data_IF_094112884764
#
_entry.id   IF_094112884764
#
_cell.length_a   1.000
_cell.length_b   1.000
_cell.length_c   1.000
_cell.angle_alpha   90.00
_cell.angle_beta   90.00
_cell.angle_gamma   90.00
#
_symmetry.space_group_name_H-M   'P 1'
#
loop_
_entity.id
_entity.type
_entity.pdbx_description
1 polymer ?
#
# COMPACT_ATOMS: atom_id res chain seq x y z
N UNK A 1 -5.21 7.32 -17.13
CA UNK A 1 -6.96 7.40 -16.29
C UNK A 1 -6.86 6.80 -14.73
N UNK A 2 -6.43 5.96 -14.32
CA UNK A 2 -5.79 5.07 -13.08
C UNK A 2 -5.35 6.66 -12.26
N UNK A 3 -4.37 7.11 -12.49
CA UNK A 3 -3.35 8.33 -11.56
C UNK A 3 -4.78 9.79 -11.31
N UNK A 4 -6.25 9.99 -12.28
CA UNK A 4 -6.45 10.28 -12.34
C UNK A 4 -7.48 10.03 -11.44
N UNK A 5 -7.89 8.93 -11.71
CA UNK A 5 -8.93 8.30 -10.58
C UNK A 5 -8.56 8.33 -8.82
N UNK A 6 -7.32 7.90 -8.93
CA UNK A 6 -6.35 7.85 -7.45
C UNK A 6 -6.76 9.60 -7.09
N UNK A 7 -5.97 10.54 -7.58
CA UNK A 7 -6.28 11.95 -6.97
C UNK A 7 -7.78 12.52 -6.57
N UNK A 8 -8.68 12.37 -7.59
CA UNK A 8 -10.13 12.59 -7.42
C UNK A 8 -10.63 11.47 -6.34
N UNK A 9 -10.48 10.35 -6.04
CA UNK A 9 -11.31 9.89 -4.89
C UNK A 9 -10.52 10.41 -3.91
N UNK A 10 -9.17 10.53 -3.80
CA UNK A 10 -8.56 11.38 -2.69
C UNK A 10 -8.94 12.57 -2.05
N UNK A 11 -9.09 13.69 -3.03
CA UNK A 11 -9.89 14.70 -3.26
C UNK A 11 -10.93 14.67 -2.52
N UNK A 12 -12.04 13.77 -3.10
CA UNK A 12 -13.19 13.28 -2.48
C UNK A 12 -13.61 12.81 -1.35
N UNK A 13 -12.64 11.96 -1.08
CA UNK A 13 -12.61 11.58 0.04
C UNK A 13 -11.75 12.36 1.29
N UNK A 14 -11.63 13.34 1.01
CA UNK A 14 -11.17 14.57 1.75
C UNK A 14 -12.04 15.36 2.40
N UNK A 15 -13.33 15.26 1.75
CA UNK A 15 -14.22 16.31 1.99
C UNK A 15 -15.27 15.43 3.55
N UNK A 16 -14.36 14.88 3.92
CA UNK A 16 -14.64 13.62 4.83
C UNK A 16 -16.72 13.23 5.03
N UNK A 17 -16.64 13.03 3.15
CA UNK A 17 -17.99 12.04 3.10
C UNK A 17 -17.78 10.81 2.45
N UNK A 18 -16.96 10.55 2.70
CA UNK A 18 -16.35 8.97 2.20
C UNK A 18 -18.15 8.37 1.30
N UNK A 19 -19.56 8.46 1.69
CA UNK A 19 -20.42 7.75 0.98
C UNK A 19 -20.61 8.33 -0.10
N UNK A 20 -20.84 9.75 0.00
CA UNK A 20 -21.50 10.80 -1.15
C UNK A 20 -19.29 11.05 -2.35
N UNK A 21 -18.60 10.66 -1.57
CA UNK A 21 -17.45 10.67 -2.65
C UNK A 21 -17.54 9.48 -3.12
N UNK A 22 -18.43 7.87 -2.54
CA UNK A 22 -17.95 6.90 -3.51
C UNK A 22 -19.36 6.77 -4.34
N UNK A 23 -20.63 7.17 -3.99
CA UNK A 23 -21.60 7.49 -4.91
C UNK A 23 -20.79 8.25 -6.15
N UNK A 24 -21.07 9.60 -5.79
CA UNK A 24 -20.45 10.49 -6.93
C UNK A 24 -19.40 9.55 -7.88
N UNK A 25 -18.20 9.47 -7.30
CA UNK A 25 -17.28 8.35 -8.33
C UNK A 25 -17.32 7.15 -8.78
N UNK A 26 -18.51 6.38 -7.85
CA UNK A 26 -19.06 5.23 -8.65
C UNK A 26 -20.15 5.50 -10.31
N UNK A 27 -20.20 6.76 -10.04
CA UNK A 27 -21.56 7.17 -11.19
C UNK A 27 -20.91 7.70 -12.65
N UNK A 28 -19.62 8.75 -11.73
CA UNK A 28 -18.81 9.47 -13.06
C UNK A 28 -18.02 9.03 -13.34
N UNK A 29 -17.01 8.09 -12.20
CA UNK A 29 -15.17 7.35 -12.80
C UNK A 29 -15.44 6.15 -13.13
N UNK A 30 -16.41 5.40 -12.06
CA UNK A 30 -16.33 3.53 -12.22
C UNK A 30 -16.80 3.38 -13.67
N UNK A 31 -17.43 3.50 -14.49
CA UNK A 31 -17.83 3.35 -15.79
C UNK A 31 -16.56 3.77 -16.90
N UNK A 32 -16.41 4.90 -16.56
CA UNK A 32 -14.96 5.48 -17.36
C UNK A 32 -14.05 4.15 -17.04
N UNK A 33 -13.78 3.77 -15.69
CA UNK A 33 -12.27 3.18 -15.70
C UNK A 33 -12.62 1.33 -15.86
N UNK A 34 -14.11 0.94 -15.94
CA UNK A 34 -14.44 -0.32 -16.65
C UNK A 34 -13.94 -0.55 -18.40
N UNK A 35 -15.12 0.92 -18.53
CA UNK A 35 -15.16 0.94 -20.04
C UNK A 35 -13.77 0.92 -20.92
N UNK A 36 -12.80 1.66 -20.08
CA UNK A 36 -11.69 2.03 -20.64
C UNK A 36 -10.52 1.56 -20.58
N UNK A 37 -10.59 0.88 -19.02
CA UNK A 37 -9.64 0.20 -18.70
C UNK A 37 -9.23 -1.26 -18.61
N UNK A 38 -11.04 -2.17 -19.38
CA UNK A 38 -11.43 -3.18 -19.06
C UNK A 38 -11.24 -3.79 -18.02
N UNK A 39 -10.92 -3.14 -16.75
CA UNK A 39 -10.88 -3.92 -15.51
C UNK A 39 -12.15 -4.54 -15.10
N UNK A 40 -12.14 -5.50 -13.58
CA UNK A 40 -13.15 -6.05 -12.92
C UNK A 40 -14.13 -4.80 -12.48
N UNK A 41 -15.51 -5.02 -13.23
CA UNK A 41 -16.63 -4.03 -12.08
C UNK A 41 -16.04 -4.26 -10.52
N UNK A 42 -15.86 -5.02 -9.97
CA UNK A 42 -15.99 -5.49 -8.45
C UNK A 42 -14.76 -4.92 -7.90
N UNK A 43 -13.75 -4.82 -8.47
CA UNK A 43 -12.05 -4.46 -8.01
C UNK A 43 -11.99 -3.04 -8.12
N UNK A 44 -13.09 -2.26 -9.45
CA UNK A 44 -12.95 -0.88 -9.27
C UNK A 44 -13.63 -0.60 -8.36
N UNK A 45 -14.87 -0.88 -8.33
CA UNK A 45 -15.82 -0.44 -6.70
C UNK A 45 -15.17 -0.23 -5.46
N UNK A 46 -14.50 -1.59 -5.29
CA UNK A 46 -13.72 -1.91 -3.95
C UNK A 46 -12.31 -0.58 -3.72
N UNK A 47 -11.94 -0.48 -5.13
CA UNK A 47 -10.74 1.18 -5.07
C UNK A 47 -11.19 2.19 -5.11
N UNK A 48 -12.23 2.38 -5.42
CA UNK A 48 -12.91 3.50 -5.05
C UNK A 48 -12.93 3.75 -3.63
N UNK A 49 -13.93 2.59 -2.92
CA UNK A 49 -14.09 2.86 -1.38
C UNK A 49 -13.00 2.95 -0.95
N UNK A 50 -12.03 1.56 -0.88
CA UNK A 50 -10.79 2.11 -0.10
C UNK A 50 -9.91 3.24 -0.03
N UNK A 51 -9.70 3.59 -1.57
CA UNK A 51 -9.17 5.32 -1.61
C UNK A 51 -9.95 6.55 -0.79
N UNK A 52 -11.23 6.80 -1.04
CA UNK A 52 -11.91 7.37 -0.46
C UNK A 52 -11.94 7.28 1.24
N UNK A 53 -11.73 6.26 1.41
CA UNK A 53 -11.97 5.94 2.68
C UNK A 53 -9.86 6.08 3.75
N UNK A 54 -9.20 6.32 2.70
CA UNK A 54 -7.98 6.84 3.08
C UNK A 54 -7.83 8.05 3.90
N UNK A 55 -8.51 8.87 3.13
CA UNK A 55 -8.70 10.16 3.99
C UNK A 55 -8.31 10.38 5.61
N UNK A 56 -8.91 9.47 5.95
CA UNK A 56 -9.11 9.49 7.46
C UNK A 56 -7.97 9.44 8.32
N UNK A 57 -7.02 9.27 7.36
CA UNK A 57 -5.51 8.56 7.72
C UNK A 57 -4.87 10.12 7.62
N UNK A 58 -4.71 10.50 6.60
CA UNK A 58 -3.87 10.90 5.58
C UNK A 58 -4.25 12.44 6.10
N UNK A 59 -2.68 13.29 6.02
CA UNK A 59 -2.90 14.91 6.16
C UNK A 59 -3.62 15.33 4.72
N UNK A 60 -4.31 16.65 5.11
CA UNK A 60 -3.88 17.57 5.99
C UNK A 60 -5.63 17.02 6.72
N UNK A 61 -6.42 15.72 6.33
CA UNK A 61 -7.63 15.72 7.08
C UNK A 61 -7.41 14.87 8.21
N UNK A 62 -6.87 13.83 8.29
CA UNK A 62 -6.74 12.89 8.44
C UNK A 62 -8.09 12.84 9.86
N UNK A 63 -8.91 12.54 9.90
CA UNK A 63 -10.36 13.38 10.88
C UNK A 63 -10.08 12.34 12.11
N UNK A 64 -9.88 10.80 12.22
CA UNK A 64 -9.59 9.95 13.40
C UNK A 64 -8.25 9.88 13.77
N UNK A 65 -7.47 10.44 13.40
CA UNK A 65 -5.87 10.28 13.65
C UNK A 65 -6.02 12.08 13.92
N UNK A 66 -6.36 12.91 14.06
CA UNK A 66 -6.78 13.98 14.41
C UNK A 66 -7.59 14.38 15.83
N UNK A 67 -8.34 13.27 16.00
CA UNK A 67 -9.02 13.14 16.69
C UNK A 67 -8.47 12.08 18.29
N UNK A 68 -7.81 11.18 17.75
CA UNK A 68 -7.09 10.31 18.64
C UNK A 68 -5.92 11.16 19.12
N UNK A 69 -5.57 12.23 18.13
CA UNK A 69 -4.15 12.96 18.86
C UNK A 69 -4.49 13.92 19.39
N UNK A 70 -6.01 14.68 19.47
CA UNK A 70 -6.26 15.27 20.82
C UNK A 70 -6.72 14.78 21.72
N UNK A 71 -6.99 13.46 22.11
CA UNK A 71 -7.73 12.52 23.26
C UNK A 71 -5.85 12.03 24.02
N UNK A 72 -5.25 12.17 22.83
CA UNK A 72 -3.44 11.22 23.63
C UNK A 72 -2.76 12.73 23.85
N UNK A 73 -3.41 14.28 23.99
CA UNK A 73 -2.64 15.05 24.24
C UNK A 73 -1.50 15.72 22.77
N UNK A 74 -1.57 14.49 21.98
CA UNK A 74 -0.59 14.83 20.79
C UNK A 74 -0.66 15.88 19.43
N UNK A 75 0.23 16.15 18.78
CA UNK A 75 -0.22 17.19 18.14
C UNK A 75 -0.35 16.83 16.65
N UNK A 76 -2.02 16.81 16.57
CA UNK A 76 -2.89 15.98 15.68
C UNK A 76 -2.23 15.61 14.01
N UNK A 77 -1.67 16.87 13.63
CA UNK A 77 -1.10 16.60 12.48
C UNK A 77 0.36 15.52 12.48
N UNK A 78 1.03 15.85 13.51
CA UNK A 78 2.39 14.59 13.34
C UNK A 78 1.49 13.25 13.42
N UNK A 79 0.51 13.28 14.45
CA UNK A 79 -0.46 11.82 14.83
C UNK A 79 -0.68 11.35 13.19
N UNK A 80 -1.55 12.27 12.52
CA UNK A 80 -1.46 12.09 10.81
C UNK A 80 -0.62 11.22 9.87
N UNK A 81 0.61 11.78 10.13
CA UNK A 81 1.56 11.59 9.30
C UNK A 81 2.38 10.20 9.99
N UNK A 82 2.16 10.25 11.17
CA UNK A 82 2.80 8.98 11.76
C UNK A 82 1.77 7.50 11.66
N UNK A 83 0.54 7.97 11.41
CA UNK A 83 -0.72 7.10 11.29
C UNK A 83 -0.68 6.33 9.74
N UNK A 84 -0.44 7.65 8.72
CA UNK A 84 -0.06 7.97 7.39
C UNK A 84 1.20 6.72 7.57
N UNK A 85 2.23 6.74 7.90
CA UNK A 85 3.15 5.92 7.82
C UNK A 85 3.45 4.65 8.19
N UNK A 86 2.65 4.42 8.94
CA UNK A 86 2.36 3.00 9.51
C UNK A 86 1.35 2.38 8.24
N UNK A 87 0.48 2.92 8.22
CA UNK A 87 -1.06 2.48 7.17
C UNK A 87 -0.47 2.52 5.86
N UNK A 88 0.95 2.84 5.14
CA UNK A 88 1.41 2.78 4.07
C UNK A 88 0.62 1.96 3.01
N UNK A 89 0.85 0.86 4.08
CA UNK A 89 0.09 -0.88 3.51
C UNK A 89 -1.17 -0.65 2.86
N UNK A 90 -2.11 0.10 3.37
CA UNK A 90 -3.25 0.13 2.52
C UNK A 90 -3.34 0.95 1.53
N UNK A 91 -2.68 1.78 1.38
CA UNK A 91 -2.80 2.65 -0.14
C UNK A 91 -2.02 1.60 -1.31
N UNK A 92 -1.68 0.01 -0.82
CA UNK A 92 -1.15 -0.21 -2.10
C UNK A 92 -1.91 -1.59 -2.50
N UNK A 93 -2.90 -1.81 -1.24
CA UNK A 93 -3.75 -2.83 -1.57
C UNK A 93 -4.20 -2.77 -2.47
N UNK A 94 -4.81 -1.52 -2.78
CA UNK A 94 -6.11 -1.43 -3.57
C UNK A 94 -5.75 -1.97 -5.09
N UNK A 95 -4.61 -1.00 -5.07
CA UNK A 95 -3.67 -1.35 -6.50
C UNK A 95 -3.62 -2.62 -7.32
N UNK A 96 -3.34 -3.36 -6.08
CA UNK A 96 -3.01 -4.98 -5.93
C UNK A 96 -4.26 -5.36 -6.68
N UNK A 97 -5.45 -5.93 -6.01
CA UNK A 97 -6.47 -5.99 -6.13
C UNK A 97 -7.55 -5.42 -7.46
N UNK A 98 -6.85 -4.22 -7.72
CA UNK A 98 -7.25 -3.60 -9.08
C UNK A 98 -7.03 -4.24 -10.77
N UNK A 99 -5.43 -4.43 -10.41
CA UNK A 99 -4.74 -5.60 -11.25
C UNK A 99 -4.80 -6.94 -11.25
N UNK A 100 -5.47 -7.91 -9.89
CA UNK A 100 -5.18 -9.08 -10.04
C UNK A 100 -6.76 -9.63 -9.19
N UNK A 101 -7.69 -9.19 -9.97
CA UNK A 101 -8.71 -9.77 -9.37
C UNK A 101 -9.19 -10.61 -8.44
N UNK A 102 -8.68 -11.88 -8.86
CA UNK A 102 -8.34 -13.55 -8.15
C UNK A 102 -8.35 -13.01 -6.56
N UNK A 103 -7.62 -11.95 -6.26
CA UNK A 103 -7.41 -11.13 -4.87
C UNK A 103 -8.73 -11.07 -3.81
N UNK A 104 -9.77 -10.80 -4.86
CA UNK A 104 -11.28 -10.74 -4.45
C UNK A 104 -12.04 -11.78 -4.75
N UNK A 105 -11.50 -12.92 -5.39
CA UNK A 105 -11.87 -14.10 -5.23
C UNK A 105 -13.07 -13.77 -7.03
N UNK A 106 -12.41 -13.30 -8.01
CA UNK A 106 -13.20 -13.04 -9.03
C UNK A 106 -12.40 -13.42 -10.04
N UNK A 107 -13.02 -14.03 -11.01
CA UNK A 107 -12.25 -15.15 -12.31
C UNK A 107 -11.50 -15.97 -11.87
N UNK A 108 -10.53 -16.26 -12.42
CA UNK A 108 -9.68 -17.39 -12.28
C UNK A 108 -8.92 -17.74 -10.78
N UNK A 109 -8.92 -18.36 -9.90
CA UNK A 109 -8.38 -18.65 -8.70
C UNK A 109 -6.67 -19.29 -8.82
N UNK A 110 -6.41 -19.78 -10.04
CA UNK A 110 -4.97 -20.59 -10.41
C UNK A 110 -3.99 -18.85 -9.43
N UNK A 111 -3.97 -18.19 -9.95
CA UNK A 111 -2.83 -16.96 -9.50
C UNK A 111 -2.88 -17.01 -8.58
N UNK A 112 -4.28 -17.11 -7.49
CA UNK A 112 -4.26 -16.27 -5.80
C UNK A 112 -2.71 -17.70 -5.31
N UNK A 113 -2.37 -18.57 -5.62
CA UNK A 113 -1.73 -19.48 -4.94
C UNK A 113 -0.10 -18.81 -4.71
N UNK A 114 0.03 -18.38 -5.83
CA UNK A 114 1.40 -17.31 -5.62
C UNK A 114 1.10 -16.29 -5.65
N UNK A 115 0.21 -15.38 -5.88
CA UNK A 115 0.36 -13.92 -5.80
C UNK A 115 -0.01 -13.59 -3.90
N UNK A 116 -1.28 -14.29 -3.58
CA UNK A 116 -1.25 -14.06 -2.28
C UNK A 116 0.09 -14.02 -1.10
N UNK A 117 0.92 -14.95 -1.27
CA UNK A 117 2.23 -15.13 -0.55
C UNK A 117 3.05 -13.90 -0.99
N UNK A 118 3.55 -14.03 -2.49
CA UNK A 118 4.02 -12.64 -3.15
C UNK A 118 3.88 -10.82 -1.98
N UNK A 119 2.47 -10.96 -2.34
CA UNK A 119 2.19 -9.63 -1.43
C UNK A 119 2.11 -9.40 0.20
N UNK A 120 1.79 -10.16 -0.11
CA UNK A 120 2.04 -10.65 1.93
C UNK A 120 3.50 -10.87 2.30
N UNK A 121 4.70 -10.91 1.81
CA UNK A 121 5.81 -10.84 1.44
C UNK A 121 6.47 -9.14 1.08
N UNK A 122 6.30 -8.93 0.08
CA UNK A 122 6.15 -7.84 -0.74
C UNK A 122 5.88 -6.74 0.27
N UNK A 123 4.42 -6.40 1.07
CA UNK A 123 4.07 -5.33 2.12
C UNK A 123 5.00 -5.84 3.48
N UNK A 124 5.80 -6.90 4.02
CA UNK A 124 6.39 -7.23 4.72
C UNK A 124 7.94 -6.40 4.48
N UNK A 125 8.17 -6.12 2.86
CA UNK A 125 9.43 -5.25 2.87
C UNK A 125 9.43 -3.98 2.82
N UNK A 126 8.06 -3.54 2.39
CA UNK A 126 7.76 -2.47 2.38
C UNK A 126 7.69 -1.55 3.27
N UNK A 127 6.75 -2.47 4.69
CA UNK A 127 6.60 -1.85 5.61
C UNK A 127 8.05 -2.01 6.09
N UNK A 128 9.25 -3.16 6.16
CA UNK A 128 10.67 -2.98 6.72
C UNK A 128 11.57 -1.74 6.31
N UNK A 129 10.97 -1.25 4.99
CA UNK A 129 12.04 0.04 4.10
C UNK A 129 11.40 1.06 5.51
N UNK A 130 9.84 1.29 5.37
CA UNK A 130 9.72 2.31 6.11
C UNK A 130 9.58 2.91 7.30
N UNK A 131 9.87 1.56 7.54
CA UNK A 131 9.70 1.94 9.40
C UNK A 131 11.39 1.94 9.72
N UNK A 132 12.02 1.39 8.80
CA UNK A 132 14.07 0.87 8.90
C UNK A 132 14.05 -0.05 9.97
N UNK A 133 12.85 -1.36 10.10
CA UNK A 133 13.36 -2.39 10.89
C UNK A 133 12.88 -3.76 10.20
N UNK A 134 13.71 -4.63 9.59
CA UNK A 134 12.92 -6.04 8.82
C UNK A 134 12.89 -6.86 9.46
N UNK A 135 12.15 -7.36 9.84
CA UNK A 135 11.48 -8.38 10.85
C UNK A 135 12.35 -9.78 10.67
N UNK A 136 13.25 -10.50 11.46
CA UNK A 136 14.31 -10.99 10.97
C UNK A 136 15.64 -11.18 10.89
N UNK A 137 15.90 -9.85 10.03
CA UNK A 137 17.28 -9.07 9.58
C UNK A 137 17.64 -7.82 10.48
N UNK A 138 16.68 -7.16 11.17
CA UNK A 138 17.72 -6.20 11.84
C UNK A 138 16.67 -4.32 11.47
N UNK A 139 17.81 -3.57 11.58
CA UNK A 139 17.72 -2.33 11.13
C UNK A 139 18.28 -2.37 9.87
N UNK A 140 17.47 -1.24 9.50
CA UNK A 140 17.75 -0.86 8.02
C UNK A 140 18.21 0.15 7.83
N UNK A 141 19.33 0.84 6.90
CA UNK A 141 20.36 1.75 6.84
C UNK A 141 19.64 2.86 5.92
N UNK A 142 19.26 4.08 6.24
CA UNK A 142 18.80 4.52 5.47
C UNK A 142 18.56 4.63 3.68
N UNK A 143 19.83 4.51 3.37
CA UNK A 143 19.87 4.49 2.00
C UNK A 143 19.50 2.92 1.15
N UNK A 144 19.55 2.01 2.02
CA UNK A 144 18.59 0.72 1.56
C UNK A 144 16.99 0.52 1.63
N UNK A 145 16.75 1.81 2.99
CA UNK A 145 15.40 1.77 2.51
C UNK A 145 14.37 2.02 1.33
N UNK A 146 14.56 3.06 0.59
CA UNK A 146 14.41 3.15 -0.93
C UNK A 146 14.21 2.23 -1.86
N UNK A 147 15.58 1.29 -1.62
CA UNK A 147 16.07 -0.17 -2.65
C UNK A 147 14.70 -0.89 -2.22
N UNK A 148 14.79 -0.90 -0.72
CA UNK A 148 13.90 -2.61 -0.32
C UNK A 148 12.30 -1.60 -0.73
N UNK A 149 11.79 -0.50 -0.35
CA UNK A 149 10.30 -0.25 -0.66
C UNK A 149 10.22 -0.35 -2.45
N UNK A 150 11.05 -0.02 -3.41
CA UNK A 150 10.56 -0.19 -4.49
C UNK A 150 10.67 -2.04 -4.76
N UNK A 151 11.89 -2.41 -4.84
CA UNK A 151 11.54 -4.47 -4.84
C UNK A 151 10.94 -4.92 -4.21
N UNK A 152 10.43 -4.22 -2.84
CA UNK A 152 8.77 -5.02 -2.40
C UNK A 152 7.32 -4.75 -3.36
N UNK A 153 7.53 -3.09 -3.86
CA UNK A 153 6.67 -3.22 -4.50
C UNK A 153 6.58 -3.87 -5.90
N UNK A 154 7.94 -4.04 -6.55
CA UNK A 154 7.96 -4.81 -7.94
C UNK A 154 7.81 -6.11 -7.53
N UNK A 155 7.92 -6.46 -6.35
CA UNK A 155 7.61 -8.18 -6.40
C UNK A 155 6.42 -8.48 -5.79
N UNK A 156 5.47 -7.75 -5.42
CA UNK A 156 3.81 -7.32 -4.65
C UNK A 156 2.91 -6.77 -6.44
N UNK A 157 4.08 -6.63 -7.54
CA UNK A 157 3.35 -6.42 -8.79
C UNK A 157 2.88 -7.50 -9.56
N UNK A 158 1.76 -7.51 -9.86
CA UNK A 158 1.19 -9.26 -10.54
C UNK A 158 1.88 -9.23 -11.72
N UNK A 159 2.74 -9.77 -11.70
CA UNK A 159 3.22 -10.43 -13.50
C UNK A 159 4.26 -11.41 -12.72
N UNK A 160 4.30 -12.65 -13.65
CA UNK A 160 5.51 -13.69 -13.58
C UNK A 160 7.08 -13.29 -13.54
N UNK A 161 7.30 -12.64 -14.17
CA UNK A 161 9.04 -11.92 -14.44
C UNK A 161 8.92 -10.65 -13.73
N UNK A 162 8.14 -9.69 -13.15
CA UNK A 162 8.07 -8.90 -12.29
C UNK A 162 8.38 -9.40 -10.60
N UNK A 163 7.29 -10.09 -10.30
CA UNK A 163 7.33 -10.91 -8.94
C UNK A 163 8.88 -11.74 -9.07
N UNK A 164 9.40 -12.64 -10.50
CA UNK A 164 10.70 -13.02 -10.17
C UNK A 164 11.55 -12.29 -10.09
N UNK A 165 11.67 -11.04 -10.77
CA UNK A 165 13.04 -9.96 -10.63
C UNK A 165 12.63 -9.73 -9.19
N UNK A 166 11.65 -8.87 -9.05
CA UNK A 166 11.64 -8.23 -7.30
C UNK A 166 11.61 -9.11 -6.83
N UNK A 167 11.33 -10.32 -6.60
CA UNK A 167 12.07 -11.51 -5.69
C UNK A 167 13.37 -11.39 -5.51
N UNK A 168 14.21 -11.70 -6.53
CA UNK A 168 15.97 -12.10 -6.36
C UNK A 168 16.14 -10.33 -5.85
N UNK A 169 15.64 -9.34 -6.11
CA UNK A 169 16.61 -8.20 -5.46
C UNK A 169 15.77 -7.46 -4.28
N UNK A 170 15.05 -7.91 -3.66
CA UNK A 170 14.19 -8.26 -2.43
C UNK A 170 14.99 -9.16 -1.82
N UNK A 171 15.30 -10.62 -1.91
CA UNK A 171 16.67 -11.35 -1.64
C UNK A 171 17.45 -10.56 -0.91
N UNK A 172 17.97 -10.70 -2.21
CA UNK A 172 19.23 -9.49 -2.39
C UNK A 172 19.62 -8.56 -1.36
N UNK A 173 18.64 -7.68 -1.66
CA UNK A 173 18.55 -6.77 -0.01
C UNK A 173 18.42 -7.02 1.12
N UNK A 174 17.36 -8.01 1.30
CA UNK A 174 16.89 -8.21 2.54
C UNK A 174 18.84 -9.56 3.17
N UNK A 175 19.10 -10.17 2.47
CA UNK A 175 20.55 -10.76 2.80
C UNK A 175 21.66 -9.85 2.76
N UNK A 176 21.90 -8.59 2.01
CA UNK A 176 22.59 -7.24 2.87
C UNK A 176 22.20 -7.32 3.99
N UNK A 177 20.74 -6.73 4.02
CA UNK A 177 20.49 -6.03 5.57
C UNK A 177 20.79 -7.13 6.71
N UNK A 178 20.67 -8.67 6.39
CA UNK A 178 21.29 -9.51 7.29
C UNK A 178 22.29 -9.08 7.55
N UNK A 179 23.31 -9.37 6.51
CA UNK A 179 24.54 -9.51 6.79
C UNK A 179 25.47 -8.82 7.54
N UNK A 180 25.08 -7.39 7.01
CA UNK A 180 25.20 -6.34 7.60
C UNK A 180 24.61 -5.95 9.66
N UNK A 181 23.51 -6.77 9.98
CA UNK A 181 23.52 -6.66 11.24
C UNK A 181 24.05 -7.97 11.80
N UNK A 182 23.88 -8.87 11.53
CA UNK A 182 25.35 -9.84 11.79
C UNK A 182 26.88 -9.97 11.92
N UNK A 183 27.35 -8.94 11.19
CA UNK A 183 28.84 -8.40 11.40
C UNK A 183 28.20 -7.09 12.17
N UNK A 184 27.74 -6.48 13.20
CA UNK A 184 27.37 -5.56 14.30
C UNK A 184 26.34 -6.21 15.19
N UNK A 185 27.26 -7.67 15.94
CA UNK A 185 26.72 -7.95 17.02
C UNK A 185 27.29 -7.03 18.23
N UNK A 186 27.66 -5.90 18.52
CA UNK A 186 28.14 -5.48 19.49
C UNK A 186 27.99 -3.79 19.67
N UNK A 187 26.82 -3.27 20.38
CA UNK A 187 26.80 -2.10 20.69
C UNK A 187 25.32 -2.78 21.96
N UNK A 188 25.61 -2.82 22.81
CA UNK A 188 25.05 -3.09 24.25
C UNK A 188 24.97 -1.39 24.64
#
# INVERSE_FOLDING_TARGET
MILFGIVACFVMGMAGLAIVAYIFLAVTLAPAIIEVGGLNTIAVHFFIVYYAMLSVITPPVGAAAFLAGTIAGAKPMRTSFTAMRLGIVIYFVPLFFLFQPALLLQGDLTPLLYVLPSIIAGIMLISGGLEGYLLGAGLVKPWQRLPLIAAGFAFSFPGPMTTLIGGLASAVLAAMVWQQNRVKPGLA
#
